data_IF_029408769727
#
_entry.id   IF_029408769727
#
_cell.length_a   1.000
_cell.length_b   1.000
_cell.length_c   1.000
_cell.angle_alpha   90.00
_cell.angle_beta   90.00
_cell.angle_gamma   90.00
#
_symmetry.space_group_name_H-M   'P 1'
#
loop_
_entity.id
_entity.type
_entity.pdbx_description
1 polymer ?
#
# COMPACT_ATOMS: atom_id res chain seq x y z
N UNK A 1 -17.66 21.73 20.23
CA UNK A 1 -16.66 21.14 19.34
C UNK A 1 -16.99 19.87 19.00
N UNK A 2 -18.03 19.67 18.08
CA UNK A 2 -18.24 18.17 17.72
C UNK A 2 -17.72 17.59 16.39
N UNK A 3 -16.81 16.65 16.50
CA UNK A 3 -15.99 16.05 14.86
C UNK A 3 -17.71 15.94 14.17
N UNK A 4 -18.83 16.14 14.03
CA UNK A 4 -19.76 15.49 13.33
C UNK A 4 -20.00 17.11 12.82
N UNK A 5 -19.65 18.05 12.84
CA UNK A 5 -19.78 19.11 12.63
C UNK A 5 -18.22 19.40 11.17
N UNK A 6 -17.51 18.59 11.66
CA UNK A 6 -16.16 18.81 10.80
C UNK A 6 -16.35 18.15 9.55
N UNK A 7 -16.98 17.01 9.60
CA UNK A 7 -17.71 15.92 8.29
C UNK A 7 -19.09 16.68 7.70
N UNK A 8 -19.94 17.32 8.71
CA UNK A 8 -20.80 17.79 8.00
C UNK A 8 -21.17 19.64 7.72
N UNK A 9 -19.34 20.04 7.42
CA UNK A 9 -19.24 21.38 7.05
C UNK A 9 -20.02 21.45 5.35
N UNK A 10 -21.02 21.19 4.83
CA UNK A 10 -21.76 21.60 3.52
C UNK A 10 -20.97 20.55 2.43
N UNK A 11 -20.38 19.49 2.84
CA UNK A 11 -20.12 18.61 1.86
C UNK A 11 -18.55 19.10 1.13
N UNK A 12 -17.77 20.11 1.96
CA UNK A 12 -16.17 20.14 1.89
C UNK A 12 -15.68 18.68 2.66
N UNK A 13 -16.45 18.05 3.13
CA UNK A 13 -15.28 16.71 3.68
C UNK A 13 -15.25 15.98 3.35
N UNK A 14 -15.99 15.78 2.16
CA UNK A 14 -16.08 14.67 1.09
C UNK A 14 -14.45 15.12 -0.02
N UNK A 15 -14.26 16.19 -0.44
CA UNK A 15 -13.15 16.27 -0.91
C UNK A 15 -11.85 16.57 -0.16
N UNK A 16 -12.05 16.74 0.66
CA UNK A 16 -10.67 16.55 1.74
C UNK A 16 -10.62 15.24 1.89
N UNK A 17 -11.42 14.19 2.53
CA UNK A 17 -11.06 12.73 2.50
C UNK A 17 -10.68 12.22 1.30
N UNK A 18 -11.15 12.53 -0.45
CA UNK A 18 -11.09 12.03 -1.21
C UNK A 18 -9.72 12.54 -1.68
N UNK A 19 -9.42 13.58 -1.23
CA UNK A 19 -8.07 13.87 -1.77
C UNK A 19 -7.17 13.26 -0.65
N UNK A 20 -7.22 13.02 0.59
CA UNK A 20 -6.33 12.46 1.48
C UNK A 20 -6.07 10.58 1.27
N UNK A 21 -7.67 10.25 0.41
CA UNK A 21 -7.63 9.34 0.55
C UNK A 21 -6.96 8.26 -0.70
N UNK A 22 -6.88 9.49 -1.73
CA UNK A 22 -5.83 8.85 -3.25
C UNK A 22 -4.43 9.29 -2.63
N UNK A 23 -4.09 10.27 -2.07
CA UNK A 23 -2.92 10.57 -1.70
C UNK A 23 -2.07 9.18 -1.06
N UNK A 24 -2.88 8.77 0.36
CA UNK A 24 -2.82 7.12 0.59
C UNK A 24 -2.75 6.56 -0.13
N UNK A 25 -3.60 5.98 -1.01
CA UNK A 25 -4.09 5.25 -2.27
C UNK A 25 -2.68 4.97 -3.19
N UNK A 26 -2.09 6.17 -3.97
CA UNK A 26 -0.97 6.29 -4.49
C UNK A 26 0.71 6.39 -3.32
N UNK A 27 1.07 6.89 -2.18
CA UNK A 27 1.55 6.25 -1.10
C UNK A 27 1.72 4.46 -1.12
N UNK A 28 0.38 3.81 -0.59
CA UNK A 28 0.44 2.49 -0.22
C UNK A 28 0.45 1.65 -1.60
N UNK A 29 0.37 2.39 -2.88
CA UNK A 29 0.53 1.81 -3.98
C UNK A 29 2.14 1.83 -4.49
N UNK A 30 2.97 2.54 -4.01
CA UNK A 30 4.16 3.35 -4.39
C UNK A 30 5.00 2.03 -3.30
N UNK A 31 4.87 2.02 -2.20
CA UNK A 31 5.26 1.14 -1.09
C UNK A 31 4.99 -0.34 -1.38
N UNK A 32 4.29 -1.06 -2.24
CA UNK A 32 2.93 -2.63 -2.41
C UNK A 32 4.50 -3.07 -3.47
N UNK A 33 4.81 -1.99 -4.52
CA UNK A 33 5.65 -2.04 -5.39
C UNK A 33 6.78 -2.84 -5.20
N UNK A 34 7.69 -2.43 -4.06
CA UNK A 34 9.20 -2.98 -3.84
C UNK A 34 9.18 -3.87 -2.60
N UNK A 35 7.82 -3.82 -2.38
CA UNK A 35 7.34 -5.20 -1.05
C UNK A 35 7.46 -6.30 -2.44
N UNK A 36 6.18 -5.74 -3.48
CA UNK A 36 6.22 -7.28 -4.65
C UNK A 36 7.69 -7.56 -4.92
N UNK A 37 8.05 -6.37 -5.19
CA UNK A 37 9.69 -7.25 -5.99
C UNK A 37 10.53 -7.98 -5.08
N UNK A 38 10.77 -7.47 -3.58
CA UNK A 38 11.44 -8.31 -2.60
C UNK A 38 10.67 -9.60 -2.77
N UNK A 39 9.68 -9.75 -2.39
CA UNK A 39 9.14 -11.18 -2.59
C UNK A 39 9.73 -12.01 -3.47
N UNK A 40 9.54 -11.52 -4.72
CA UNK A 40 9.95 -12.17 -5.94
C UNK A 40 11.17 -12.67 -5.80
N UNK A 41 12.11 -11.31 -5.77
CA UNK A 41 13.55 -12.31 -5.70
C UNK A 41 13.89 -13.33 -4.31
N UNK A 42 13.33 -13.10 -3.08
CA UNK A 42 13.58 -14.21 -1.93
C UNK A 42 12.83 -15.73 -2.90
N UNK A 43 11.96 -15.34 -3.18
CA UNK A 43 11.53 -16.75 -3.87
C UNK A 43 12.41 -17.32 -5.06
N UNK A 44 12.88 -16.75 -5.84
CA UNK A 44 14.08 -17.01 -6.78
C UNK A 44 15.32 -17.77 -6.13
N UNK A 45 15.98 -17.36 -4.76
CA UNK A 45 17.00 -17.57 -4.12
C UNK A 45 16.57 -18.95 -3.35
N UNK A 46 15.11 -19.10 -3.15
CA UNK A 46 15.08 -20.46 -2.39
C UNK A 46 14.71 -21.11 -3.19
N UNK A 47 14.76 -21.31 -4.67
CA UNK A 47 14.15 -21.74 -6.01
C UNK A 47 15.49 -22.79 -6.30
N UNK A 48 16.65 -21.82 -6.19
CA UNK A 48 18.25 -21.97 -6.63
C UNK A 48 18.81 -22.81 -5.57
N UNK A 49 18.41 -22.80 -4.02
CA UNK A 49 18.89 -23.46 -2.86
C UNK A 49 18.53 -25.01 -2.98
N UNK A 50 17.29 -25.08 -3.51
CA UNK A 50 16.55 -26.71 -3.54
C UNK A 50 16.95 -27.40 -5.34
N UNK A 51 17.54 -26.61 -5.83
CA UNK A 51 17.89 -27.35 -6.81
C UNK A 51 19.48 -27.94 -6.69
N UNK A 52 20.18 -27.20 -5.73
CA UNK A 52 21.51 -27.22 -5.76
C UNK A 52 21.71 -28.32 -4.48
N UNK A 53 20.90 -29.05 -3.58
CA UNK A 53 20.85 -29.99 -3.06
C UNK A 53 19.88 -30.84 -3.30
N UNK A 54 19.79 -30.83 -4.85
CA UNK A 54 19.49 -32.21 -5.50
C UNK A 54 20.83 -32.61 -6.75
N UNK A 55 21.41 -33.88 -5.74
CA UNK A 55 22.85 -34.58 -6.49
C UNK A 55 22.66 -34.80 -7.70
#
# INVERSE_FOLDING_TARGET
>A
MNFQEFFHMGGYAVYVWTSYGLCFAVLVFNLITPLRRKNEMLKSLRRQLKQESRP
#
